data_IF_052228987327
#
_entry.id   IF_052228987327
#
_cell.length_a   1.000
_cell.length_b   1.000
_cell.length_c   1.000
_cell.angle_alpha   90.00
_cell.angle_beta   90.00
_cell.angle_gamma   90.00
#
_symmetry.space_group_name_H-M   'P 1'
#
loop_
_entity.id
_entity.type
_entity.pdbx_description
1 polymer ?
#
# COMPACT_ATOMS: atom_id res chain seq x y z
N UNK A 1 -5.78 -5.73 35.91
CA UNK A 1 -6.72 -5.39 34.88
C UNK A 1 -5.67 -5.98 33.57
N UNK A 2 -7.17 -6.90 33.00
CA UNK A 2 -6.46 -7.71 31.58
C UNK A 2 -7.48 -6.99 30.80
N UNK A 3 -6.51 -5.62 29.65
CA UNK A 3 -7.16 -5.59 28.54
C UNK A 3 -6.67 -6.27 27.58
N UNK A 4 -8.56 -6.63 27.05
CA UNK A 4 -8.45 -7.48 25.64
C UNK A 4 -7.16 -6.70 24.49
N UNK A 5 -6.19 -7.41 24.23
CA UNK A 5 -5.31 -6.67 23.09
C UNK A 5 -6.43 -6.37 21.99
N UNK A 6 -5.97 -5.35 21.24
CA UNK A 6 -7.10 -4.89 20.52
C UNK A 6 -6.66 -5.40 19.45
N UNK A 7 -7.44 -5.40 17.79
CA UNK A 7 -7.26 -6.52 16.83
C UNK A 7 -7.66 -5.50 15.67
N UNK A 8 -7.29 -6.33 14.45
CA UNK A 8 -7.78 -5.29 13.02
C UNK A 8 -9.09 -4.93 12.97
N UNK A 9 -8.75 -4.24 12.27
CA UNK A 9 -10.07 -3.37 11.47
C UNK A 9 -10.57 -3.81 10.36
N UNK A 10 -11.09 -5.04 9.85
CA UNK A 10 -11.58 -5.92 8.87
C UNK A 10 -12.88 -5.29 7.92
N UNK A 11 -12.35 -5.10 6.86
CA UNK A 11 -13.43 -5.19 5.69
C UNK A 11 -12.41 -5.98 4.50
N UNK A 12 -13.77 -6.68 3.94
CA UNK A 12 -13.06 -7.34 2.91
C UNK A 12 -12.90 -6.33 1.80
N UNK A 13 -13.49 -5.53 0.79
CA UNK A 13 -13.40 -4.27 -0.09
C UNK A 13 -11.77 -3.80 0.44
N UNK A 14 -11.48 -3.85 1.54
CA UNK A 14 -10.86 -2.95 2.56
C UNK A 14 -11.33 -1.19 2.40
N UNK A 15 -10.15 -0.74 2.57
CA UNK A 15 -10.06 0.84 2.91
C UNK A 15 -9.60 1.72 1.96
N UNK A 16 -10.51 3.02 1.56
CA UNK A 16 -9.94 3.46 0.48
C UNK A 16 -8.64 4.63 1.03
N UNK A 17 -7.78 4.95 -0.09
CA UNK A 17 -7.17 5.71 0.22
C UNK A 17 -6.90 7.32 0.33
N UNK A 18 -6.64 7.37 1.25
CA UNK A 18 -7.81 8.98 1.59
C UNK A 18 -6.13 9.79 2.31
N UNK A 19 -6.26 10.84 2.04
CA UNK A 19 -5.20 11.98 2.59
C UNK A 19 -5.02 12.01 4.07
N UNK A 20 -3.95 11.26 4.32
CA UNK A 20 -3.94 11.55 6.48
C UNK A 20 -2.93 12.43 6.50
N UNK A 21 -2.54 12.79 5.74
CA UNK A 21 -1.52 14.02 6.05
C UNK A 21 -0.79 15.08 4.87
N UNK A 22 -0.54 16.34 5.04
CA UNK A 22 -0.61 17.11 3.25
C UNK A 22 0.54 18.20 4.44
N UNK A 23 1.32 18.73 3.72
CA UNK A 23 2.40 19.98 4.36
C UNK A 23 3.15 20.34 3.21
N UNK A 24 4.56 21.53 3.84
CA UNK A 24 5.41 21.66 2.85
C UNK A 24 6.67 20.98 3.22
N UNK A 25 7.64 20.64 2.49
CA UNK A 25 8.60 20.17 3.05
C UNK A 25 9.71 18.95 2.07
N UNK A 26 9.63 18.05 2.46
CA UNK A 26 9.97 16.71 2.01
C UNK A 26 9.19 15.33 2.66
N UNK A 27 9.30 14.45 1.69
CA UNK A 27 9.27 13.10 2.00
C UNK A 27 9.81 12.18 1.86
N UNK A 28 10.56 11.60 2.67
CA UNK A 28 11.22 10.34 2.12
C UNK A 28 10.08 9.32 2.16
N UNK A 29 10.12 7.93 1.44
CA UNK A 29 9.73 6.87 1.31
C UNK A 29 10.64 5.59 1.00
N UNK A 30 10.60 5.09 1.50
CA UNK A 30 11.33 3.72 1.00
C UNK A 30 11.13 2.19 1.93
N UNK A 31 11.25 1.18 1.11
CA UNK A 31 10.95 -0.20 1.94
C UNK A 31 12.22 -0.81 1.72
N UNK A 32 13.59 0.01 2.21
CA UNK A 32 14.40 -0.14 2.73
C UNK A 32 15.27 -1.37 1.48
N UNK A 33 16.42 -2.28 1.99
CA UNK A 33 16.85 -2.85 1.15
C UNK A 33 16.77 -4.37 0.74
N UNK A 34 15.14 -4.95 1.51
CA UNK A 34 15.02 -5.99 1.48
C UNK A 34 13.66 -5.67 1.24
N UNK A 35 12.46 -6.86 1.02
CA UNK A 35 11.10 -6.47 0.49
C UNK A 35 10.71 -7.59 -0.13
N UNK A 36 9.12 -8.10 -0.13
CA UNK A 36 8.28 -9.45 -0.90
C UNK A 36 8.13 -9.89 -0.01
N UNK A 37 7.18 -10.58 -0.45
CA UNK A 37 6.52 -12.22 0.97
C UNK A 37 7.62 -12.91 1.22
N UNK A 38 8.26 -12.61 2.18
CA UNK A 38 9.09 -13.49 3.11
C UNK A 38 8.62 -14.47 4.27
N UNK A 39 9.44 -15.29 4.21
CA UNK A 39 9.27 -16.16 5.12
C UNK A 39 8.69 -17.97 5.20
N UNK A 40 8.17 -18.51 6.13
CA UNK A 40 7.11 -19.73 5.86
C UNK A 40 5.98 -19.49 6.62
N UNK A 41 4.82 -20.17 5.82
CA UNK A 41 3.74 -20.00 6.50
C UNK A 41 3.58 -21.30 7.49
N UNK A 42 2.33 -20.38 8.60
CA UNK A 42 2.44 -21.30 9.58
C UNK A 42 3.03 -21.25 10.91
N UNK A 43 4.36 -20.43 10.83
CA UNK A 43 5.31 -20.17 11.47
C UNK A 43 5.58 -19.02 11.93
N UNK A 44 6.59 -18.77 13.26
CA UNK A 44 7.10 -17.56 13.44
C UNK A 44 7.96 -17.17 12.06
N UNK A 45 7.98 -15.87 11.85
CA UNK A 45 8.99 -15.20 10.88
C UNK A 45 9.65 -13.96 11.40
N UNK A 46 10.53 -13.69 10.76
CA UNK A 46 11.58 -12.93 10.82
C UNK A 46 12.24 -11.73 9.56
N UNK A 47 11.65 -11.02 9.98
CA UNK A 47 12.03 -10.05 8.06
C UNK A 47 12.47 -8.59 8.88
N UNK A 48 13.91 -8.72 8.52
CA UNK A 48 14.65 -7.43 8.81
C UNK A 48 14.62 -6.83 7.04
N UNK A 49 15.07 -5.39 7.38
CA UNK A 49 15.31 -4.24 6.70
C UNK A 49 16.18 -3.31 7.06
N UNK A 50 17.02 -2.42 5.77
CA UNK A 50 17.62 -1.51 6.22
C UNK A 50 16.93 -0.37 5.84
N UNK A 51 16.65 1.05 6.08
CA UNK A 51 16.70 2.24 5.76
C UNK A 51 17.77 3.07 5.74
N UNK A 52 18.45 3.32 4.08
CA UNK A 52 19.63 4.06 3.97
C UNK A 52 18.86 5.81 3.41
N UNK A 53 20.44 6.87 4.24
CA UNK A 53 19.69 8.34 3.68
C UNK A 53 18.51 8.39 4.49
N UNK A 54 17.69 8.24 5.64
CA UNK A 54 16.81 8.31 6.49
C UNK A 54 17.02 10.14 7.01
N UNK A 55 15.94 10.88 6.51
CA UNK A 55 16.39 12.27 7.14
C UNK A 55 15.83 12.36 8.82
N UNK A 56 16.73 12.76 9.34
CA UNK A 56 16.87 12.89 10.84
C UNK A 56 17.46 14.11 11.77
N UNK A 57 15.67 14.74 12.05
CA UNK A 57 15.86 16.39 12.26
C UNK A 57 14.85 16.69 11.75
N UNK A 58 14.07 17.66 12.22
CA UNK A 58 13.17 18.50 11.90
C UNK A 58 11.75 17.13 11.79
N UNK A 59 11.64 16.05 11.58
CA UNK A 59 10.77 15.47 11.09
C UNK A 59 9.47 15.74 11.76
N UNK A 60 8.33 16.51 11.11
CA UNK A 60 6.87 16.34 11.41
C UNK A 60 6.37 15.18 11.90
N UNK A 61 6.57 14.19 11.34
CA UNK A 61 5.60 12.49 11.06
C UNK A 61 6.82 11.92 10.80
N UNK A 62 6.60 10.61 10.76
CA UNK A 62 7.27 9.35 10.45
C UNK A 62 5.68 8.12 11.19
N UNK A 63 5.80 7.03 9.57
CA UNK A 63 5.40 5.93 10.31
C UNK A 63 6.46 4.76 9.59
N UNK A 64 5.98 4.08 10.07
CA UNK A 64 6.72 1.97 9.59
C UNK A 64 5.37 1.56 9.24
N UNK A 65 5.07 0.90 8.21
CA UNK A 65 4.31 0.75 7.42
C UNK A 65 4.55 -0.81 7.77
N UNK A 66 3.70 -1.87 7.84
CA UNK A 66 4.13 -3.75 7.52
C UNK A 66 3.18 -4.06 7.25
N UNK A 67 3.33 -4.78 5.96
CA UNK A 67 2.54 -5.36 5.51
C UNK A 67 2.93 -7.04 6.29
N UNK A 68 1.63 -7.63 6.48
CA UNK A 68 1.49 -9.18 6.86
C UNK A 68 0.64 -10.21 6.34
N UNK A 69 1.13 -10.76 5.73
CA UNK A 69 -0.18 -11.98 5.11
C UNK A 69 -0.74 -13.06 6.40
N UNK A 70 -1.90 -13.11 6.53
CA UNK A 70 -2.90 -13.57 7.32
C UNK A 70 -3.10 -15.04 7.25
N UNK A 71 -3.42 -15.42 5.56
CA UNK A 71 -3.52 -16.76 4.72
C UNK A 71 -5.19 -16.78 5.06
N UNK A 72 -6.04 -16.31 6.04
CA UNK A 72 -7.40 -16.12 6.04
C UNK A 72 -7.54 -15.50 7.12
N UNK A 73 -9.24 -15.01 7.11
CA UNK A 73 -9.42 -14.29 7.90
C UNK A 73 -9.71 -14.76 9.46
N UNK A 74 -10.38 -16.05 9.33
CA UNK A 74 -10.61 -16.79 10.72
C UNK A 74 -9.11 -17.08 11.77
N UNK A 75 -7.28 -16.84 10.31
CA UNK A 75 -6.41 -17.00 11.17
C UNK A 75 -6.08 -15.94 12.67
N UNK A 76 -5.06 -16.08 13.22
CA UNK A 76 -4.82 -15.30 14.05
C UNK A 76 -3.83 -15.60 14.81
N UNK A 77 -2.71 -14.10 15.17
CA UNK A 77 -1.31 -13.91 15.31
C UNK A 77 -0.89 -12.76 15.76
N UNK A 78 0.68 -12.14 15.78
CA UNK A 78 0.91 -11.04 16.39
C UNK A 78 1.87 -10.83 15.47
N UNK A 79 2.03 -9.53 15.38
CA UNK A 79 3.29 -8.90 14.75
C UNK A 79 3.72 -7.49 15.45
N UNK A 80 5.05 -8.13 15.57
CA UNK A 80 5.91 -6.84 16.60
C UNK A 80 7.09 -6.00 15.53
N UNK A 81 6.55 -4.80 15.83
CA UNK A 81 8.43 -3.89 14.73
C UNK A 81 9.13 -3.18 16.01
N UNK A 82 10.32 -3.49 15.64
CA UNK A 82 11.58 -2.74 16.14
C UNK A 82 12.22 -1.89 15.05
N UNK A 83 12.75 -0.59 15.78
CA UNK A 83 13.33 0.13 14.84
C UNK A 83 14.90 0.91 15.52
N UNK A 84 15.68 -0.04 15.10
CA UNK A 84 16.88 0.08 16.00
C UNK A 84 17.39 -0.07 17.53
N UNK A 85 16.80 -1.64 17.32
CA UNK A 85 16.61 -2.19 18.78
C UNK A 85 15.05 -1.91 20.09
N UNK A 86 14.64 -0.32 19.34
CA UNK A 86 13.65 0.03 19.95
C UNK A 86 11.83 -0.09 19.39
N UNK A 87 11.28 -1.41 21.02
CA UNK A 87 9.86 -1.59 20.33
C UNK A 87 8.88 -0.66 19.60
N UNK A 88 7.91 -0.49 18.83
CA UNK A 88 7.24 -0.18 17.93
C UNK A 88 5.58 -0.17 18.64
N UNK A 89 5.78 -1.24 19.45
CA UNK A 89 4.24 -2.30 19.77
C UNK A 89 4.20 -3.73 19.40
N UNK A 90 3.47 -4.49 19.87
CA UNK A 90 2.91 -5.67 19.72
C UNK A 90 1.59 -5.61 19.20
N UNK A 91 0.97 -6.06 18.03
CA UNK A 91 0.31 -6.11 18.00
C UNK A 91 -0.60 -7.04 17.43
N UNK A 92 -2.12 -7.79 17.54
CA UNK A 92 -2.55 -8.88 17.61
C UNK A 92 -3.71 -8.86 15.95
N UNK A 93 -2.59 -9.60 15.54
CA UNK A 93 -3.34 -10.09 13.96
C UNK A 93 -4.71 -10.64 14.11
N UNK A 94 -6.28 -10.18 13.79
CA UNK A 94 -7.09 -11.17 13.82
C UNK A 94 -7.96 -9.94 13.15
N UNK A 95 -8.71 -10.78 11.64
CA UNK A 95 -9.61 -9.82 11.31
C UNK A 95 -11.16 -9.99 11.61
N UNK A 96 -11.67 -10.78 12.51
CA UNK A 96 -13.10 -10.61 13.15
C UNK A 96 -12.88 -10.74 14.94
N UNK A 97 -12.78 -9.35 15.27
CA UNK A 97 -12.68 -8.81 16.51
C UNK A 97 -14.09 -8.14 16.64
N UNK A 98 -14.20 -7.95 18.02
CA UNK A 98 -15.03 -6.71 18.73
C UNK A 98 -14.09 -5.38 19.43
N UNK A 99 -12.97 -5.86 19.52
CA UNK A 99 -12.03 -5.04 19.94
C UNK A 99 -11.53 -4.56 19.02
N UNK A 100 -11.19 -3.24 18.61
CA UNK A 100 -10.17 -3.10 17.60
C UNK A 100 -9.41 -2.36 17.10
N UNK A 101 -8.42 -2.27 16.75
CA UNK A 101 -6.62 -1.98 17.14
C UNK A 101 -6.72 -0.29 16.19
N UNK A 102 -6.30 0.83 16.53
CA UNK A 102 -6.27 1.54 15.76
C UNK A 102 -4.98 1.79 15.04
N UNK A 103 -4.17 1.04 14.69
CA UNK A 103 -2.96 0.83 14.00
C UNK A 103 -2.90 -0.46 13.34
N UNK A 104 -4.09 -1.47 12.70
CA UNK A 104 -3.90 -2.55 12.05
C UNK A 104 -5.22 -2.25 11.09
N UNK A 105 -5.22 -2.43 9.82
CA UNK A 105 -6.55 -2.38 8.96
C UNK A 105 -5.97 -4.11 8.23
N UNK A 106 -7.07 -4.45 8.21
CA UNK A 106 -7.42 -6.00 7.75
C UNK A 106 -8.28 -5.92 6.00
N UNK A 107 -7.80 -6.37 5.18
CA UNK A 107 -8.65 -6.62 3.85
C UNK A 107 -8.70 -7.82 3.56
N UNK A 108 -9.51 -8.46 2.80
CA UNK A 108 -9.92 -8.87 1.29
C UNK A 108 -9.37 -11.12 2.44
N UNK A 109 -8.44 -11.86 2.37
CA UNK A 109 -8.57 -12.99 2.97
C UNK A 109 -7.20 -12.91 3.89
N UNK A 110 -7.12 -11.89 4.64
CA UNK A 110 -6.33 -11.62 5.44
C UNK A 110 -5.20 -10.69 5.18
N UNK A 111 -5.83 -9.73 4.52
CA UNK A 111 -4.10 -8.64 4.03
C UNK A 111 -4.15 -7.53 5.24
N UNK A 112 -2.91 -8.03 6.14
CA UNK A 112 -3.02 -7.40 7.52
C UNK A 112 -2.01 -5.59 7.17
N UNK A 113 -2.25 -4.61 7.08
CA UNK A 113 -1.78 -3.19 6.92
C UNK A 113 -1.36 -2.89 8.36
N UNK A 114 -0.08 -2.86 8.94
CA UNK A 114 0.46 -2.35 10.13
C UNK A 114 0.91 -0.86 10.17
N UNK A 115 0.25 0.10 11.14
CA UNK A 115 0.81 1.43 11.30
C UNK A 115 1.16 2.09 12.50
N UNK A 116 3.13 1.68 11.85
CA UNK A 116 3.60 2.14 13.50
C UNK A 116 4.15 3.62 13.61
N UNK A 117 3.18 4.99 14.51
CA UNK A 117 3.59 5.88 14.47
C UNK A 117 5.18 5.66 14.99
N UNK A 118 6.12 6.22 14.34
CA UNK A 118 7.77 6.27 14.90
C UNK A 118 8.52 7.61 14.76
N UNK A 119 7.66 8.94 14.80
CA UNK A 119 7.84 10.03 15.16
C UNK A 119 9.20 10.53 15.62
N UNK A 120 8.49 9.93 17.24
CA UNK A 120 9.55 10.45 17.85
C UNK A 120 10.58 9.52 18.13
N UNK A 121 10.73 8.29 17.79
CA UNK A 121 11.91 6.91 17.62
C UNK A 121 12.70 8.07 16.47
N UNK A 122 12.47 8.33 15.53
CA UNK A 122 13.33 9.04 14.55
C UNK A 122 13.66 10.32 14.65
N UNK A 123 13.32 11.29 15.82
CA UNK A 123 13.27 12.21 16.34
C UNK A 123 14.32 12.53 17.40
N UNK A 124 13.98 11.43 18.40
CA UNK A 124 14.75 11.48 19.62
C UNK A 124 16.11 10.46 19.51
N UNK A 125 16.05 9.31 19.18
CA UNK A 125 17.32 8.42 18.47
C UNK A 125 18.18 8.60 17.33
N UNK A 126 17.80 9.46 16.78
CA UNK A 126 18.57 10.29 15.78
C UNK A 126 19.49 9.07 14.96
N UNK A 127 18.85 8.54 14.69
CA UNK A 127 19.18 6.83 14.25
C UNK A 127 20.75 7.09 13.88
N UNK A 128 21.97 6.78 14.72
CA UNK A 128 22.98 7.46 14.58
C UNK A 128 23.57 8.45 13.87
N UNK A 129 22.52 8.85 13.85
CA UNK A 129 23.20 10.60 13.25
C UNK A 129 23.69 10.42 11.34
N UNK A 130 23.72 9.14 10.82
CA UNK A 130 23.79 8.58 9.90
C UNK A 130 23.30 8.38 8.72
N UNK A 131 21.72 8.66 9.39
CA UNK A 131 20.60 8.21 8.39
C UNK A 131 20.50 6.73 7.95
N UNK A 132 20.93 5.62 8.64
CA UNK A 132 20.76 4.40 8.64
C UNK A 132 19.96 3.89 9.95
N UNK A 133 18.98 3.20 9.27
CA UNK A 133 17.61 2.58 10.22
C UNK A 133 17.87 1.14 10.10
N UNK A 134 17.83 0.46 11.03
CA UNK A 134 17.16 -1.04 10.76
C UNK A 134 15.92 -1.22 11.05
N UNK A 135 14.86 -1.60 10.45
CA UNK A 135 13.20 -2.39 10.67
C UNK A 135 13.59 -4.21 11.10
N UNK A 136 13.27 -4.47 12.09
CA UNK A 136 13.01 -6.04 12.44
C UNK A 136 11.57 -6.15 12.61
N UNK A 137 11.26 -6.46 11.93
CA UNK A 137 9.64 -6.79 11.74
C UNK A 137 9.34 -9.12 12.43
N UNK A 138 9.09 -9.03 13.18
CA UNK A 138 8.51 -10.73 14.23
C UNK A 138 7.30 -10.68 14.00
N UNK A 139 6.72 -12.17 13.22
CA UNK A 139 5.28 -12.66 13.43
C UNK A 139 5.20 -13.74 13.94
N UNK A 140 4.14 -13.90 15.16
CA UNK A 140 4.32 -15.58 15.89
C UNK A 140 2.63 -16.23 15.04
N UNK A 141 2.55 -17.48 14.79
CA UNK A 141 1.18 -17.81 14.73
C UNK A 141 0.61 -17.79 16.26
N UNK A 142 -1.04 -17.58 16.20
CA UNK A 142 -1.79 -18.10 17.21
C UNK A 142 -2.47 -19.44 16.75
N UNK A 143 -3.37 -19.61 17.40
CA UNK A 143 -4.15 -20.58 17.11
C UNK A 143 -6.09 -19.82 16.79
N UNK A 144 -6.40 -20.41 15.33
CA UNK A 144 -5.44 -21.10 14.43
C UNK A 144 -4.43 -20.34 13.85
N UNK A 145 -3.66 -21.15 13.46
CA UNK A 145 -2.38 -20.31 13.01
C UNK A 145 -2.35 -19.35 11.89
N UNK A 146 -1.76 -18.27 12.21
CA UNK A 146 -1.68 -16.94 11.22
C UNK A 146 -0.74 -17.46 10.06
N UNK A 147 -0.73 -17.45 8.48
CA UNK A 147 0.24 -17.46 7.39
C UNK A 147 1.37 -17.47 8.19
N UNK A 148 1.45 -15.85 8.25
CA UNK A 148 2.68 -14.67 9.24
C UNK A 148 3.74 -14.17 8.22
N UNK A 149 3.62 -14.84 6.76
CA UNK A 149 5.16 -13.89 5.63
C UNK A 149 4.81 -12.67 6.18
N UNK A 150 5.99 -11.57 5.50
CA UNK A 150 5.70 -10.79 5.40
C UNK A 150 6.03 -10.04 4.04
N UNK A 151 4.89 -9.22 3.58
CA UNK A 151 5.06 -8.78 2.50
C UNK A 151 6.35 -8.03 2.03
N UNK A 152 6.85 -6.88 3.29
CA UNK A 152 7.74 -5.90 3.22
C UNK A 152 7.45 -4.83 4.07
N UNK A 153 8.38 -4.14 5.06
CA UNK A 153 8.14 -2.83 5.31
C UNK A 153 8.37 -1.74 4.77
N UNK A 154 7.49 -0.69 5.15
CA UNK A 154 7.86 0.86 4.04
C UNK A 154 8.02 1.82 5.12
N UNK A 155 9.17 2.88 5.39
CA UNK A 155 9.33 3.66 6.19
C UNK A 155 9.13 4.57 5.13
N UNK A 156 7.79 5.74 5.68
CA UNK A 156 7.69 7.05 5.34
C UNK A 156 7.80 8.16 6.53
N UNK A 157 8.94 9.01 6.17
CA UNK A 157 9.16 10.43 6.99
C UNK A 157 9.02 11.76 6.27
N UNK A 158 8.41 12.54 6.66
CA UNK A 158 7.55 13.81 6.15
C UNK A 158 8.53 14.98 7.40
N UNK A 159 9.20 15.60 6.52
CA UNK A 159 10.54 16.22 7.13
C UNK A 159 10.65 17.79 6.63
N UNK A 160 10.87 18.70 7.69
CA UNK A 160 10.80 20.17 7.09
C UNK A 160 12.39 20.89 6.72
N UNK A 161 12.52 20.57 5.93
CA UNK A 161 14.28 20.70 5.32
C UNK A 161 14.45 22.36 4.42
N UNK A 162 13.41 23.16 4.78
CA UNK A 162 13.43 24.38 4.49
C UNK A 162 13.06 24.88 2.79
N UNK A 163 12.66 23.68 2.49
CA UNK A 163 12.12 23.43 1.01
C UNK A 163 10.93 24.55 0.96
N UNK A 164 10.31 24.37 0.10
CA UNK A 164 8.84 25.51 -0.53
C UNK A 164 8.02 23.72 -1.62
N UNK A 165 8.59 22.81 -1.61
CA UNK A 165 8.24 21.58 -1.45
C UNK A 165 6.85 21.09 -1.11
N UNK A 166 6.11 20.04 -1.75
CA UNK A 166 4.34 20.08 -1.10
C UNK A 166 4.40 18.67 -1.25
N UNK A 167 4.00 17.95 -0.21
CA UNK A 167 4.01 16.78 -0.57
C UNK A 167 2.15 16.31 0.42
N UNK A 168 1.60 15.33 -0.02
CA UNK A 168 0.33 14.66 0.24
C UNK A 168 0.67 13.23 0.49
N UNK A 169 0.16 12.49 1.34
CA UNK A 169 0.59 11.28 2.17
C UNK A 169 -1.13 10.91 1.81
N UNK A 170 -0.89 9.70 1.15
CA UNK A 170 -2.47 8.91 0.96
C UNK A 170 -2.32 8.00 1.51
N UNK A 171 -3.46 7.11 2.16
CA UNK A 171 -2.66 6.10 2.88
C UNK A 171 -4.38 4.82 2.71
N UNK A 172 -4.50 4.00 2.75
CA UNK A 172 -5.41 3.23 2.60
C UNK A 172 -4.80 1.47 2.80
N UNK A 173 -5.83 0.24 2.83
CA UNK A 173 -5.53 -1.08 2.27
C UNK A 173 -6.56 -1.54 1.55
N UNK A 174 -6.75 -0.99 0.32
CA UNK A 174 -7.73 -1.27 -0.52
C UNK A 174 -7.58 -2.62 -1.05
N UNK A 175 -8.52 -3.69 -1.41
CA UNK A 175 -8.40 -5.11 -1.68
C UNK A 175 -9.40 -4.94 -2.90
N UNK A 176 -8.62 -4.67 -4.47
CA UNK A 176 -9.02 -4.93 -5.88
C UNK A 176 -9.56 -6.77 -6.03
N UNK A 177 -10.75 -6.32 -6.62
CA UNK A 177 -10.92 -7.97 -6.88
C UNK A 177 -11.87 -8.25 -7.76
N UNK A 178 -12.07 -9.46 -8.18
CA UNK A 178 -13.21 -9.94 -8.93
C UNK A 178 -14.05 -10.29 -7.91
N UNK A 179 -15.75 -10.76 -8.48
CA UNK A 179 -16.68 -11.12 -7.26
C UNK A 179 -16.01 -12.46 -6.53
N UNK A 180 -16.49 -12.33 -5.53
CA UNK A 180 -16.29 -13.94 -4.73
C UNK A 180 -17.24 -13.83 -3.29
N UNK A 181 -17.17 -15.31 -3.12
CA UNK A 181 -18.02 -15.72 -1.60
C UNK A 181 -16.84 -16.09 -1.08
N UNK A 182 -16.45 -15.27 0.06
CA UNK A 182 -15.70 -15.23 1.29
C UNK A 182 -16.48 -15.15 2.40
N UNK A 183 -16.30 -16.16 3.15
CA UNK A 183 -16.88 -16.38 4.98
C UNK A 183 -17.96 -16.40 4.85
N UNK A 184 -18.74 -17.13 3.48
CA UNK A 184 -20.30 -17.17 3.35
C UNK A 184 -21.47 -15.90 3.10
N UNK A 185 -20.61 -14.63 2.51
CA UNK A 185 -20.83 -12.99 1.96
C UNK A 185 -20.29 -13.55 0.50
N UNK A 186 -21.27 -13.27 -0.44
CA UNK A 186 -20.99 -12.20 -1.92
C UNK A 186 -20.73 -10.96 -1.70
N UNK A 187 -19.16 -10.94 -2.44
CA UNK A 187 -18.66 -9.62 -2.68
C UNK A 187 -18.65 -9.61 -4.40
N UNK A 188 -19.43 -8.35 -4.79
CA UNK A 188 -19.23 -7.85 -6.33
C UNK A 188 -17.67 -7.47 -6.49
N UNK A 189 -18.08 -7.36 -8.04
CA UNK A 189 -16.47 -6.62 -8.57
C UNK A 189 -16.37 -5.63 -7.83
N UNK A 190 -14.64 -5.31 -7.39
CA UNK A 190 -14.49 -4.14 -7.16
C UNK A 190 -13.06 -4.02 -8.05
N UNK A 191 -13.53 -3.22 -8.95
CA UNK A 191 -12.10 -3.65 -10.07
C UNK A 191 -11.21 -2.16 -10.20
N UNK A 192 -11.85 -0.64 -9.78
CA UNK A 192 -11.04 0.34 -9.31
C UNK A 192 -11.94 1.08 -8.30
N UNK A 193 -10.79 1.77 -7.85
CA UNK A 193 -10.50 3.15 -6.78
C UNK A 193 -10.18 4.50 -7.18
N UNK A 194 -10.48 5.43 -7.04
CA UNK A 194 -9.69 6.76 -7.08
C UNK A 194 -9.76 7.14 -5.77
N UNK A 195 -8.39 7.93 -5.71
CA UNK A 195 -7.96 8.75 -4.36
C UNK A 195 -7.60 10.08 -4.91
N UNK A 196 -7.89 10.93 -3.75
CA UNK A 196 -7.49 12.34 -4.15
C UNK A 196 -6.78 12.73 -3.36
N UNK A 197 -6.05 13.69 -3.62
CA UNK A 197 -4.82 14.15 -2.59
C UNK A 197 -5.17 15.94 -2.53
N UNK A 198 -6.01 15.69 -1.30
CA UNK A 198 -7.19 16.74 -0.67
C UNK A 198 -5.94 17.91 -0.21
N UNK A 199 -6.42 18.69 -1.30
CA UNK A 199 -5.32 20.34 -0.30
C UNK A 199 -4.86 21.23 -1.39
N UNK A 200 -4.19 22.63 -1.09
CA UNK A 200 -4.21 23.42 -1.57
C UNK A 200 -2.67 23.00 -2.42
N UNK A 201 -2.69 23.25 -3.81
CA UNK A 201 -1.75 23.16 -4.78
C UNK A 201 -0.87 24.21 -5.02
N UNK A 202 0.15 24.16 -4.78
CA UNK A 202 1.08 25.17 -5.52
C UNK A 202 1.57 25.24 -7.07
N UNK A 203 1.34 25.31 -7.93
CA UNK A 203 1.52 24.80 -9.29
C UNK A 203 2.10 25.82 -9.81
N UNK A 204 3.58 26.81 -9.07
CA UNK A 204 4.17 27.25 -9.62
C UNK A 204 5.47 26.10 -9.39
N UNK A 205 5.45 25.37 -8.59
CA UNK A 205 6.20 24.08 -8.68
C UNK A 205 6.60 23.33 -9.47
N UNK A 206 7.80 23.02 -10.41
CA UNK A 206 7.67 22.82 -11.87
C UNK A 206 7.83 20.79 -11.46
N UNK A 207 8.15 20.14 -10.82
CA UNK A 207 8.50 18.84 -10.81
C UNK A 207 7.39 18.17 -9.65
N UNK A 208 7.28 17.01 -10.28
CA UNK A 208 6.22 15.99 -9.37
C UNK A 208 6.37 14.97 -9.36
N UNK A 209 6.76 13.97 -8.03
CA UNK A 209 6.64 12.90 -8.37
C UNK A 209 5.55 12.15 -7.46
N UNK A 210 4.77 11.12 -8.05
CA UNK A 210 3.51 9.88 -7.12
C UNK A 210 4.83 8.58 -7.31
N UNK A 211 4.74 8.20 -5.53
CA UNK A 211 5.11 6.97 -5.17
C UNK A 211 3.79 6.40 -4.71
N UNK A 212 3.70 5.47 -5.18
CA UNK A 212 2.88 4.03 -5.01
C UNK A 212 3.19 2.64 -4.69
N UNK A 213 2.63 2.04 -3.32
CA UNK A 213 2.52 0.73 -2.76
C UNK A 213 1.58 0.05 -3.32
N UNK A 214 1.77 -1.16 -3.06
CA UNK A 214 0.87 -2.42 -3.59
C UNK A 214 1.71 -3.86 -2.83
N UNK A 215 0.11 -4.63 -2.41
CA UNK A 215 0.87 -5.86 -2.25
C UNK A 215 -0.24 -6.88 -3.00
N UNK A 216 -0.11 -8.23 -2.97
CA UNK A 216 -0.62 -8.79 -3.15
C UNK A 216 -1.13 -9.35 -5.08
N UNK A 217 0.25 -8.02 -5.81
CA UNK A 217 -0.70 -8.17 -6.89
C UNK A 217 0.94 -9.74 -7.40
N UNK A 218 -0.50 -10.36 -8.31
CA UNK A 218 0.07 -11.44 -9.21
C UNK A 218 0.90 -11.37 -10.44
N UNK A 219 2.00 -12.00 -10.54
CA UNK A 219 2.97 -11.93 -12.21
C UNK A 219 1.54 -12.13 -13.34
N UNK A 220 1.89 -11.30 -14.30
CA UNK A 220 0.98 -11.80 -15.57
C UNK A 220 -0.73 -11.39 -15.26
N UNK A 221 -1.07 -10.80 -14.21
CA UNK A 221 -2.29 -10.11 -14.39
C UNK A 221 -2.09 -9.08 -14.99
N UNK A 222 -3.10 -8.47 -15.47
CA UNK A 222 -2.70 -6.81 -15.85
C UNK A 222 -3.88 -5.62 -15.05
N UNK A 223 -2.80 -4.58 -14.39
CA UNK A 223 -3.27 -4.13 -13.54
C UNK A 223 -2.76 -2.48 -13.97
N UNK A 224 -3.27 -1.22 -14.01
CA UNK A 224 -3.32 -0.22 -14.45
C UNK A 224 -3.68 1.13 -13.22
N UNK A 225 -2.23 2.16 -13.56
CA UNK A 225 -2.45 3.06 -13.03
C UNK A 225 -2.26 4.17 -13.56
N UNK A 226 -3.11 5.13 -13.45
CA UNK A 226 -3.33 6.36 -13.82
C UNK A 226 -3.47 7.58 -13.21
N UNK A 227 -2.81 8.62 -13.47
CA UNK A 227 -2.68 9.62 -12.73
C UNK A 227 -3.51 11.50 -13.54
N UNK A 228 -4.36 11.80 -12.69
CA UNK A 228 -5.26 12.96 -13.58
C UNK A 228 -5.77 12.62 -15.32
N UNK A 229 -6.70 11.10 -15.09
CA UNK A 229 -7.33 11.00 -16.59
C UNK A 229 -8.82 12.09 -16.34
N UNK A 230 -9.03 12.06 -17.96
CA UNK A 230 -9.99 13.14 -18.05
C UNK A 230 -11.16 12.55 -17.28
N UNK A 231 -12.05 13.54 -16.77
CA UNK A 231 -13.20 13.28 -15.98
C UNK A 231 -14.29 12.98 -16.90
N UNK A 232 -14.64 11.99 -17.88
CA UNK A 232 -15.35 11.45 -18.94
C UNK A 232 -15.68 10.38 -19.13
N UNK A 233 -16.92 9.97 -19.86
CA UNK A 233 -17.36 8.23 -19.57
C UNK A 233 -16.50 7.56 -20.24
N UNK A 234 -15.38 7.74 -21.44
CA UNK A 234 -15.08 6.89 -21.51
C UNK A 234 -13.72 7.05 -21.18
N UNK A 235 -12.91 7.45 -20.21
CA UNK A 235 -12.07 7.32 -19.30
C UNK A 235 -11.61 6.54 -18.48
N UNK A 236 -10.56 6.05 -17.71
CA UNK A 236 -10.27 5.63 -16.43
C UNK A 236 -11.02 6.20 -15.39
N UNK A 237 -11.25 7.58 -15.28
CA UNK A 237 -12.34 7.98 -14.19
C UNK A 237 -13.73 7.38 -13.70
N UNK A 238 -14.24 6.90 -14.69
CA UNK A 238 -15.30 6.38 -15.06
C UNK A 238 -15.17 4.78 -14.43
N UNK A 239 -15.28 4.49 -12.92
CA UNK A 239 -15.14 3.53 -12.04
C UNK A 239 -15.93 2.64 -12.63
N UNK A 240 -17.12 2.29 -13.26
CA UNK A 240 -18.26 1.63 -13.89
C UNK A 240 -17.86 0.68 -15.24
N UNK A 241 -17.00 1.43 -15.78
CA UNK A 241 -16.74 1.06 -17.01
C UNK A 241 -15.73 0.95 -17.64
N UNK A 242 -15.09 -0.41 -17.11
CA UNK A 242 -13.95 -1.40 -17.43
C UNK A 242 -13.57 -1.28 -18.89
N UNK A 243 -14.39 -1.00 -20.23
CA UNK A 243 -14.55 -0.76 -21.15
C UNK A 243 -13.64 0.19 -22.39
N UNK A 244 -13.87 1.16 -21.66
CA UNK A 244 -13.16 2.47 -22.20
C UNK A 244 -12.40 2.11 -23.61
N UNK A 245 -11.98 3.16 -24.44
CA UNK A 245 -10.98 2.75 -25.27
C UNK A 245 -9.94 2.61 -24.28
N UNK A 246 -8.88 1.78 -24.15
CA UNK A 246 -7.69 2.06 -23.91
C UNK A 246 -5.97 2.82 -24.84
N UNK A 247 -6.82 2.52 -25.81
CA UNK A 247 -5.75 3.55 -26.87
C UNK A 247 -5.88 5.15 -26.58
N UNK A 248 -7.14 5.78 -26.08
CA UNK A 248 -7.26 6.76 -25.91
C UNK A 248 -6.92 7.43 -25.22
N UNK A 249 -6.35 7.15 -23.77
CA UNK A 249 -5.52 7.32 -23.07
C UNK A 249 -4.38 7.39 -22.35
N UNK A 250 -3.43 6.80 -22.95
CA UNK A 250 -2.47 6.26 -23.14
C UNK A 250 -1.42 7.35 -22.39
N UNK A 251 -1.47 8.77 -22.58
CA UNK A 251 -1.06 9.81 -21.88
C UNK A 251 -1.12 10.21 -20.60
N UNK A 252 -2.11 9.53 -19.71
CA UNK A 252 -2.35 9.92 -18.51
C UNK A 252 -1.37 8.33 -17.69
N UNK A 253 -1.40 7.07 -18.64
CA UNK A 253 -0.89 5.85 -18.21
C UNK A 253 0.49 5.76 -17.51
N UNK A 254 1.14 5.35 -16.19
CA UNK A 254 1.92 5.57 -15.64
C UNK A 254 3.14 4.64 -15.73
N UNK A 255 2.58 3.25 -15.75
CA UNK A 255 3.35 1.97 -16.21
C UNK A 255 2.57 1.20 -17.34
N UNK A 256 3.35 -0.02 -18.18
CA UNK A 256 3.02 -0.50 -18.60
C UNK A 256 1.56 -1.48 -18.48
N UNK A 257 0.97 -2.15 -19.10
CA UNK A 257 -0.34 -2.89 -18.64
C UNK A 257 -0.61 -3.68 -17.02
N UNK A 258 1.08 -3.65 -16.17
CA UNK A 258 1.09 -4.13 -15.10
C UNK A 258 2.00 -3.15 -14.18
N UNK A 259 1.85 -2.46 -13.41
CA UNK A 259 2.43 -1.63 -12.37
C UNK A 259 2.46 -2.55 -11.07
N UNK A 260 1.39 -3.88 -10.82
CA UNK A 260 1.76 -4.96 -9.62
C UNK A 260 2.51 -5.58 -9.84
N UNK A 261 3.94 -5.29 -10.58
CA UNK A 261 4.27 -7.04 -11.09
C UNK A 261 5.00 -7.85 -9.98
N UNK A 262 5.50 -6.80 -9.45
CA UNK A 262 6.26 -7.77 -8.19
C UNK A 262 7.84 -6.66 -8.39
N UNK A 263 7.91 -5.71 -8.20
CA UNK A 263 9.07 -5.16 -8.51
C UNK A 263 9.21 -3.58 -7.58
N UNK A 264 10.26 -3.29 -7.17
CA UNK A 264 10.54 -2.08 -6.27
C UNK A 264 11.62 -1.36 -7.20
N UNK A 265 11.13 -0.41 -7.35
CA UNK A 265 12.14 0.99 -8.36
C UNK A 265 13.85 1.14 -7.97
N UNK A 266 14.06 0.91 -5.82
CA UNK A 266 15.35 1.10 -5.19
C UNK A 266 15.81 -0.08 -5.41
N UNK A 267 14.84 -1.72 -5.74
CA UNK A 267 15.29 -2.93 -5.55
C UNK A 267 15.75 -3.38 -6.65
N UNK A 268 17.07 -3.51 -7.12
CA UNK A 268 17.20 -4.21 -8.41
C UNK A 268 16.59 -5.90 -8.68
N UNK A 269 15.51 -5.75 -8.33
CA UNK A 269 15.52 -7.72 -7.92
C UNK A 269 13.82 -7.33 -7.90
N UNK A 270 13.09 -8.66 -8.16
CA UNK A 270 11.71 -9.21 -7.85
C UNK A 270 11.47 -9.18 -6.35
N UNK A 271 10.68 -8.60 -6.15
CA UNK A 271 9.88 -8.46 -4.91
C UNK A 271 8.27 -9.40 -4.88
N UNK A 272 8.80 -10.93 -4.94
CA UNK A 272 7.42 -11.09 -5.00
C UNK A 272 6.19 -10.54 -4.00
N UNK A 273 5.01 -10.49 -4.84
CA UNK A 273 3.25 -9.78 -3.82
C UNK A 273 3.80 -8.71 -3.27
N UNK A 274 5.24 -7.84 -3.31
CA UNK A 274 5.31 -6.23 -3.28
C UNK A 274 5.40 -5.27 -4.64
N UNK A 275 5.29 -4.38 -4.47
CA UNK A 275 5.32 -2.90 -5.47
C UNK A 275 5.91 -1.68 -4.44
N UNK A 276 6.82 -1.06 -4.87
CA UNK A 276 6.65 -0.08 -4.47
C UNK A 276 7.40 1.14 -5.86
N UNK A 277 6.90 1.63 -6.70
CA UNK A 277 7.29 2.73 -7.74
C UNK A 277 7.10 3.80 -7.53
N UNK A 278 7.93 4.90 -7.88
CA UNK A 278 7.85 6.04 -8.12
C UNK A 278 7.90 6.38 -9.75
N UNK A 279 6.62 7.79 -9.72
CA UNK A 279 6.44 8.04 -11.65
C UNK A 279 6.86 9.59 -11.53
N UNK A 280 7.33 10.20 -12.66
CA UNK A 280 7.37 11.62 -12.37
C UNK A 280 5.60 11.74 -13.58
N UNK A 281 5.15 12.81 -12.74
CA UNK A 281 3.88 12.82 -12.91
C UNK A 281 3.41 14.68 -13.69
N UNK A 282 2.84 15.03 -13.91
CA UNK A 282 1.84 16.49 -14.44
C UNK A 282 1.12 16.85 -13.82
N UNK A 283 1.09 17.50 -12.32
CA UNK A 283 0.13 18.44 -11.93
C UNK A 283 -0.82 19.20 -12.59
N UNK A 284 -1.97 19.51 -12.22
CA UNK A 284 -2.94 20.13 -12.29
C UNK A 284 -3.39 21.17 -11.04
N UNK A 285 -3.72 22.24 -11.71
CA UNK A 285 -3.93 23.77 -10.91
C UNK A 285 -5.44 23.04 -10.06
N UNK A 286 -5.91 22.63 -10.10
CA UNK A 286 -7.39 21.45 -9.73
C UNK A 286 -6.79 20.24 -8.87
N UNK A 287 -7.75 19.35 -8.08
CA UNK A 287 -7.65 18.14 -7.92
C UNK A 287 -7.04 17.14 -8.35
N UNK A 288 -5.29 16.91 -7.72
CA UNK A 288 -4.97 15.69 -8.35
C UNK A 288 -5.11 14.48 -7.33
N UNK A 289 -5.12 13.34 -8.92
CA UNK A 289 -5.93 12.02 -7.84
C UNK A 289 -5.06 10.75 -9.16
N UNK A 290 -5.40 9.91 -8.48
CA UNK A 290 -4.80 8.76 -8.70
C UNK A 290 -5.91 7.82 -9.50
N UNK A 291 -5.69 6.80 -10.18
CA UNK A 291 -7.36 5.61 -10.65
C UNK A 291 -6.15 4.06 -10.86
N UNK A 292 -6.73 3.66 -9.62
CA UNK A 292 -6.14 2.30 -9.78
C UNK A 292 -7.25 1.21 -10.11
N UNK A 293 -6.51 0.59 -11.13
CA UNK A 293 -7.35 -0.49 -11.87
C UNK A 293 -6.60 -2.16 -12.02
N UNK A 294 -7.19 -3.26 -11.42
CA UNK A 294 -6.58 -4.63 -11.58
C UNK A 294 -7.46 -5.35 -13.01
N UNK A 295 -7.31 -4.51 -13.61
CA UNK A 295 -7.55 -5.00 -15.40
C UNK A 295 -8.38 -3.87 -15.97
N UNK A 296 -8.63 -4.15 -17.71
CA UNK A 296 -9.03 -3.91 -18.43
C UNK A 296 -9.74 -4.80 -19.15
N UNK A 297 -11.44 -4.03 -20.08
CA UNK A 297 -11.92 -5.52 -20.80
C UNK A 297 -11.48 -5.14 -22.29
N UNK A 298 -11.68 -5.37 -23.05
CA UNK A 298 -11.36 -5.55 -24.47
C UNK A 298 -11.80 -4.75 -25.71
N UNK A 299 -12.46 -3.60 -25.03
CA UNK A 299 -13.34 -2.63 -26.06
C UNK A 299 -14.30 -3.16 -26.46
N UNK A 300 -14.70 -4.44 -26.34
CA UNK A 300 -15.99 -5.24 -27.28
C UNK A 300 -17.05 -5.79 -26.58
N UNK A 301 -18.07 -5.18 -25.56
CA UNK A 301 -18.94 -5.27 -25.11
C UNK A 301 -18.59 -6.62 -24.10
N UNK A 302 -17.37 -6.90 -23.37
CA UNK A 302 -17.20 -7.45 -22.17
C UNK A 302 -18.29 -7.21 -20.95
N UNK A 303 -18.77 -8.37 -20.54
CA UNK A 303 -19.27 -8.06 -19.17
C UNK A 303 -18.77 -7.88 -18.01
N UNK A 304 -17.16 -8.23 -18.26
CA UNK A 304 -16.70 -8.53 -17.18
C UNK A 304 -15.30 -8.52 -17.04
N UNK A 305 -13.97 -7.89 -16.27
CA UNK A 305 -12.87 -7.97 -17.07
C UNK A 305 -12.71 -9.36 -16.93
N UNK A 306 -12.09 -9.52 -18.46
CA UNK A 306 -11.20 -10.80 -18.34
C UNK A 306 -10.05 -11.39 -17.50
N UNK A 307 -9.55 -12.30 -16.38
CA UNK A 307 -8.84 -12.19 -15.37
C UNK A 307 -8.48 -13.74 -15.13
N UNK A 308 -8.09 -14.39 -16.37
CA UNK A 308 -8.11 -15.84 -15.99
C UNK A 308 -7.27 -16.01 -14.98
N UNK A 309 -7.80 -17.04 -13.88
CA UNK A 309 -7.27 -17.28 -12.81
C UNK A 309 -6.32 -18.18 -13.48
N UNK A 310 -4.68 -18.34 -13.03
CA UNK A 310 -3.53 -19.02 -13.53
C UNK A 310 -3.85 -20.42 -12.64
N UNK A 311 -3.75 -21.25 -13.78
CA UNK A 311 -4.70 -22.45 -13.43
C UNK A 311 -4.38 -23.30 -12.09
N UNK A 312 -4.01 -23.01 -11.14
CA UNK A 312 -3.94 -23.42 -9.94
C UNK A 312 -3.72 -22.71 -8.57
N UNK A 313 -4.20 -21.26 -9.00
CA UNK A 313 -4.69 -20.48 -7.85
C UNK A 313 -6.35 -20.56 -7.42
N UNK A 314 -6.08 -20.90 -6.62
CA UNK A 314 -8.06 -21.31 -5.64
C UNK A 314 -8.43 -19.13 -5.87
N UNK A 315 -9.68 -19.08 -6.20
CA UNK A 315 -10.56 -18.02 -6.18
C UNK A 315 -10.51 -17.32 -5.07
N UNK A 316 -9.92 -18.21 -3.44
CA UNK A 316 -10.31 -17.27 -2.65
C UNK A 316 -8.55 -17.14 -2.50
N UNK A 317 -7.75 -17.25 -3.43
CA UNK A 317 -6.63 -16.78 -3.22
C UNK A 317 -5.87 -15.97 -4.42
N UNK A 318 -5.90 -14.52 -4.05
CA UNK A 318 -4.86 -13.49 -4.38
C UNK A 318 -5.20 -13.39 -5.75
N UNK A 319 -5.97 -13.49 -6.22
CA UNK A 319 -6.38 -12.40 -7.81
C UNK A 319 -7.24 -10.88 -7.26
N UNK A 320 -6.43 -10.41 -6.05
CA UNK A 320 -7.18 -9.51 -5.81
C UNK A 320 -4.93 -8.05 -5.90
N UNK A 321 -5.28 -6.92 -6.29
CA UNK A 321 -4.50 -5.89 -6.29
C UNK A 321 -4.77 -5.02 -5.15
N UNK A 322 -3.92 -4.51 -4.20
CA UNK A 322 -4.18 -3.90 -2.91
C UNK A 322 -2.98 -2.93 -2.49
N UNK A 323 -3.61 -1.78 -3.45
CA UNK A 323 -2.53 -0.66 -3.05
C UNK A 323 -3.23 0.15 -1.87
N UNK A 324 -2.03 0.70 -1.19
CA UNK A 324 -2.04 0.49 0.65
C UNK A 324 -1.33 1.78 1.08
N UNK A 325 -0.27 2.70 -0.12
CA UNK A 325 -0.03 3.95 -0.23
C UNK A 325 -0.23 4.50 -1.74
N UNK A 326 -0.38 6.10 -1.39
CA UNK A 326 -0.36 6.83 -2.48
C UNK A 326 0.49 8.28 -1.83
N UNK A 327 1.80 8.68 -2.60
CA UNK A 327 2.86 10.01 -2.28
C UNK A 327 3.03 10.96 -3.09
N UNK A 328 2.05 11.69 -2.92
CA UNK A 328 2.21 12.62 -4.18
C UNK A 328 3.27 13.93 -3.37
N UNK A 329 4.38 13.99 -4.26
CA UNK A 329 5.58 15.19 -4.04
C UNK A 329 5.29 16.35 -4.90
N UNK A 330 5.61 17.20 -4.62
CA UNK A 330 6.04 19.01 -5.65
C UNK A 330 7.20 19.00 -5.19
N UNK A 331 7.80 19.50 -6.20
CA UNK A 331 9.46 20.19 -5.82
C UNK A 331 9.56 21.13 -6.90
N UNK A 332 9.86 22.49 -6.40
CA UNK A 332 10.38 23.57 -6.89
C UNK A 332 10.92 23.96 -8.54
#
# INVERSE_FOLDING_TARGET
>A
MLCAPACAHYSYEGFPLDTIRSGTGEVYVSCGDNAGLQGTSYQSNTFVTKFTNVPTGDVEWAELKVGVWGGSTSRVGRAEANLDGYSLFNETLRANSTVLSNNVDCSGSGIYLIHYNCTNLINQYGINGDGNITATVTTTPGSPALDGRVYGAVLIVAYNNGSSSQYWINQGNLNLHKNVTSGGTYYPDLDANITRFNGAVNTSLGNATLTVGYFAGDSSQKDYLYFNPPDASGSPYNLSNFNWDLNGNWGQKLDGDNVANGTCDTLGFTTKNFDLHAFDVTVTNSSNYVVFWRGHGNNNNETEIYDPAWPAVNPNTESYVSPFLAVLKITP
#
